data_IF_028129386858
#
_entry.id   IF_028129386858
#
_cell.length_a   1.000
_cell.length_b   1.000
_cell.length_c   1.000
_cell.angle_alpha   90.00
_cell.angle_beta   90.00
_cell.angle_gamma   90.00
#
_symmetry.space_group_name_H-M   'P 1'
#
loop_
_entity.id
_entity.type
_entity.pdbx_description
1 polymer ?
#
# COMPACT_ATOMS: atom_id res chain seq x y z
N UNK A 1 -42.13 25.69 33.70
CA UNK A 1 -42.07 25.16 31.84
C UNK A 1 -40.83 24.35 31.31
N UNK A 2 -40.12 23.42 32.20
CA UNK A 2 -38.52 23.27 31.80
C UNK A 2 -38.24 21.51 31.68
N UNK A 3 -39.64 20.71 31.46
CA UNK A 3 -39.45 19.55 31.22
C UNK A 3 -39.93 18.60 29.97
N UNK A 4 -40.10 19.50 29.09
CA UNK A 4 -40.18 19.21 27.77
C UNK A 4 -38.28 19.03 27.04
N UNK A 5 -38.00 20.31 27.25
CA UNK A 5 -36.49 20.18 26.23
C UNK A 5 -35.55 19.09 26.94
N UNK A 6 -35.33 18.73 28.09
CA UNK A 6 -33.95 17.07 28.57
C UNK A 6 -34.48 16.26 27.54
N UNK A 7 -35.50 15.89 27.40
CA UNK A 7 -36.45 14.56 26.63
C UNK A 7 -35.55 15.05 25.07
N UNK A 8 -35.49 16.08 24.43
CA UNK A 8 -35.19 16.74 23.01
C UNK A 8 -33.45 16.16 23.36
N UNK A 9 -33.05 16.56 23.71
CA UNK A 9 -31.43 16.60 24.26
C UNK A 9 -30.84 15.05 24.71
N UNK A 10 -31.68 14.70 25.21
CA UNK A 10 -31.13 13.15 25.15
C UNK A 10 -31.06 12.61 23.65
N UNK A 11 -32.50 12.67 22.51
CA UNK A 11 -32.55 12.11 21.52
C UNK A 11 -31.78 12.93 20.43
N UNK A 12 -30.84 14.05 20.74
CA UNK A 12 -29.87 14.56 19.71
C UNK A 12 -29.14 14.22 20.12
N UNK A 13 -28.41 13.52 21.29
CA UNK A 13 -27.15 13.26 21.92
C UNK A 13 -27.25 11.37 21.51
N UNK A 14 -28.01 10.71 21.28
CA UNK A 14 -27.92 9.65 20.84
C UNK A 14 -28.06 9.66 19.27
N UNK A 15 -28.54 10.57 18.37
CA UNK A 15 -28.39 10.36 17.12
C UNK A 15 -27.18 10.68 16.74
N UNK A 16 -26.37 11.84 17.33
CA UNK A 16 -25.34 12.21 17.01
C UNK A 16 -24.16 11.05 17.47
N UNK A 17 -24.37 9.69 18.15
CA UNK A 17 -23.38 8.48 18.47
C UNK A 17 -23.34 7.64 17.03
N UNK A 18 -24.95 7.15 16.32
CA UNK A 18 -24.64 6.86 15.01
C UNK A 18 -23.98 7.32 14.17
N UNK A 19 -23.69 8.80 14.00
CA UNK A 19 -23.00 9.22 12.91
C UNK A 19 -21.04 8.93 13.19
N UNK A 20 -21.30 9.16 13.95
CA UNK A 20 -19.56 8.45 14.34
C UNK A 20 -19.14 7.16 14.42
N UNK A 21 -20.40 6.23 14.21
CA UNK A 21 -19.99 4.49 13.45
C UNK A 21 -19.24 4.63 12.11
N UNK A 22 -19.20 5.37 11.24
CA UNK A 22 -18.03 4.92 10.45
C UNK A 22 -16.96 5.27 10.09
N UNK A 23 -16.14 5.66 11.08
CA UNK A 23 -14.50 5.80 11.18
C UNK A 23 -14.50 4.26 10.24
N UNK A 24 -13.93 4.06 9.37
CA UNK A 24 -13.06 3.77 7.97
C UNK A 24 -12.56 3.10 8.80
N UNK A 25 -12.21 2.58 9.53
CA UNK A 25 -10.40 1.87 9.94
C UNK A 25 -9.93 1.87 8.43
N UNK A 26 -9.11 3.18 8.17
CA UNK A 26 -8.69 2.64 7.42
C UNK A 26 -7.42 2.04 7.62
N UNK A 27 -7.46 0.67 7.52
CA UNK A 27 -6.47 -0.03 7.57
C UNK A 27 -5.22 0.43 7.13
N UNK A 28 -4.79 0.68 7.94
CA UNK A 28 -2.94 0.64 8.15
C UNK A 28 -2.58 -0.61 7.16
N UNK A 29 -3.13 -0.96 6.03
CA UNK A 29 -2.26 -1.76 5.43
C UNK A 29 -1.05 -1.06 5.34
N UNK A 30 -0.23 -2.03 6.14
CA UNK A 30 0.98 -1.72 7.36
C UNK A 30 1.83 -2.31 5.97
N UNK A 31 2.07 -1.70 4.74
CA UNK A 31 2.14 -1.54 3.28
C UNK A 31 3.54 -1.62 3.48
N UNK A 32 4.45 -2.96 3.83
CA UNK A 32 5.63 -3.96 3.85
C UNK A 32 5.37 -3.39 2.57
N UNK A 33 6.93 -3.10 2.18
CA UNK A 33 7.31 -2.54 0.49
C UNK A 33 8.58 -3.70 0.51
N UNK A 34 8.60 -4.90 0.28
CA UNK A 34 9.48 -5.57 0.21
C UNK A 34 9.95 -5.16 -0.99
N UNK A 35 11.58 -5.82 -1.22
CA UNK A 35 12.18 -5.31 -2.39
C UNK A 35 13.17 -7.15 -2.81
N UNK A 36 13.12 -7.56 -3.40
CA UNK A 36 13.73 -8.81 -4.18
C UNK A 36 15.17 -7.89 -5.17
N UNK A 37 16.03 -8.68 -5.15
CA UNK A 37 17.20 -8.54 -6.63
C UNK A 37 17.65 -8.80 -6.84
N UNK A 38 17.81 -9.07 -8.26
CA UNK A 38 18.58 -10.11 -9.24
C UNK A 38 19.26 -9.90 -10.08
N UNK A 39 20.79 -10.00 -10.01
CA UNK A 39 21.60 -10.21 -11.11
C UNK A 39 21.26 -11.07 -12.53
N UNK A 40 20.34 -10.13 -12.91
CA UNK A 40 19.79 -10.43 -14.47
C UNK A 40 19.95 -9.10 -15.29
N UNK A 41 20.48 -9.15 -16.61
CA UNK A 41 20.63 -8.47 -17.76
C UNK A 41 19.58 -7.48 -17.66
N UNK A 42 19.49 -5.99 -17.43
CA UNK A 42 18.29 -5.30 -17.43
C UNK A 42 18.29 -4.85 -19.03
N UNK A 43 19.53 -4.91 -19.72
CA UNK A 43 19.58 -4.98 -21.12
C UNK A 43 17.75 -4.99 -21.91
N UNK A 44 17.07 -6.32 -21.11
CA UNK A 44 15.88 -6.79 -21.45
C UNK A 44 15.00 -6.31 -20.32
N UNK A 45 14.07 -5.15 -19.95
CA UNK A 45 13.83 -4.74 -19.00
C UNK A 45 12.40 -5.27 -19.11
N UNK A 46 11.69 -6.03 -20.01
CA UNK A 46 10.97 -6.95 -20.39
C UNK A 46 10.50 -8.55 -19.17
N UNK A 47 12.18 -8.69 -19.00
CA UNK A 47 12.38 -9.93 -18.38
C UNK A 47 12.51 -9.69 -16.90
N UNK A 48 13.13 -8.63 -16.65
CA UNK A 48 12.47 -7.97 -15.25
C UNK A 48 11.22 -7.68 -14.64
N UNK A 49 10.68 -7.41 -15.67
CA UNK A 49 9.19 -6.98 -15.48
C UNK A 49 8.58 -8.16 -15.39
N UNK A 50 8.36 -8.88 -16.44
CA UNK A 50 7.99 -10.55 -16.69
C UNK A 50 8.01 -11.07 -15.13
N UNK A 51 9.18 -11.30 -14.70
CA UNK A 51 9.92 -12.12 -13.43
C UNK A 51 9.18 -11.61 -12.66
N UNK A 52 8.93 -10.02 -11.84
CA UNK A 52 8.59 -9.32 -11.20
C UNK A 52 6.78 -9.70 -11.04
N UNK A 53 6.08 -9.54 -12.18
CA UNK A 53 5.08 -9.30 -12.37
C UNK A 53 4.11 -11.08 -11.92
N UNK A 54 4.77 -12.08 -12.51
CA UNK A 54 4.88 -13.61 -12.43
C UNK A 54 5.01 -13.91 -10.85
N UNK A 55 6.10 -13.48 -9.83
CA UNK A 55 6.46 -13.97 -8.60
C UNK A 55 5.69 -12.84 -7.61
N UNK A 56 5.08 -11.68 -7.48
CA UNK A 56 4.71 -11.03 -7.18
C UNK A 56 3.39 -10.40 -7.49
N UNK A 57 2.92 -10.71 -8.68
CA UNK A 57 1.73 -9.97 -9.49
C UNK A 57 1.70 -8.67 -9.61
N UNK A 58 0.82 -8.74 -10.97
CA UNK A 58 0.42 -6.87 -11.94
C UNK A 58 1.28 -5.89 -10.80
N UNK A 59 0.89 -5.91 -9.45
CA UNK A 59 1.19 -4.57 -8.44
C UNK A 59 2.76 -4.46 -7.97
N UNK A 60 3.05 -5.48 -7.95
CA UNK A 60 4.55 -5.54 -8.67
C UNK A 60 5.58 -4.41 -9.22
N UNK A 61 6.63 -3.70 -9.06
CA UNK A 61 6.86 -2.73 -9.48
C UNK A 61 8.43 -3.26 -10.04
N UNK A 62 8.70 -3.37 -10.94
CA UNK A 62 10.23 -3.66 -11.22
C UNK A 62 11.06 -2.81 -11.82
N UNK A 63 12.10 -2.28 -11.45
CA UNK A 63 13.17 -1.17 -12.40
C UNK A 63 14.52 -1.50 -12.21
N UNK A 64 14.89 -1.28 -13.53
CA UNK A 64 16.64 -1.67 -13.31
C UNK A 64 17.42 -0.86 -12.61
N UNK A 65 18.32 -1.10 -12.74
CA UNK A 65 19.69 -0.42 -11.64
C UNK A 65 20.82 -0.73 -12.25
N UNK A 66 21.55 0.42 -12.84
CA UNK A 66 23.04 0.36 -12.72
C UNK A 66 23.67 0.48 -12.01
N UNK A 67 23.99 -1.01 -11.54
CA UNK A 67 25.41 -1.30 -10.45
C UNK A 67 26.77 -0.73 -11.17
N UNK A 68 27.11 0.57 -10.40
CA UNK A 68 28.83 0.82 -10.13
C UNK A 68 29.70 0.27 -9.84
N UNK A 69 30.68 -0.05 -10.47
CA UNK A 69 31.74 -1.39 -10.35
C UNK A 69 32.46 -1.85 -11.19
N UNK A 70 33.74 -2.56 -11.08
CA UNK A 70 34.45 -3.17 -12.46
C UNK A 70 33.67 -4.25 -12.76
N UNK A 71 32.29 -4.91 -12.11
CA UNK A 71 31.64 -6.31 -12.76
C UNK A 71 30.21 -5.35 -13.73
N UNK A 72 30.40 -4.44 -13.51
CA UNK A 72 29.22 -3.34 -14.75
C UNK A 72 28.17 -4.56 -14.83
N UNK A 73 27.10 -4.55 -14.63
CA UNK A 73 26.08 -5.16 -14.78
C UNK A 73 24.67 -4.79 -14.32
N UNK A 74 23.61 -4.26 -14.77
CA UNK A 74 22.35 -3.69 -14.57
C UNK A 74 21.80 -4.65 -13.73
N UNK A 75 21.43 -4.43 -12.32
CA UNK A 75 20.08 -4.89 -11.51
C UNK A 75 18.81 -4.89 -12.13
N UNK A 76 18.13 -5.89 -11.76
CA UNK A 76 16.97 -5.84 -11.90
C UNK A 76 16.56 -6.07 -10.27
N UNK A 77 15.61 -5.32 -9.97
CA UNK A 77 15.28 -4.79 -8.68
C UNK A 77 13.21 -4.86 -8.69
N UNK A 78 12.70 -5.90 -7.94
CA UNK A 78 11.60 -5.83 -7.90
C UNK A 78 10.61 -5.63 -6.33
N UNK A 79 9.97 -4.43 -6.22
CA UNK A 79 9.06 -3.78 -5.46
C UNK A 79 7.79 -4.62 -5.15
N UNK A 80 7.45 -5.23 -4.18
CA UNK A 80 6.12 -5.04 -4.21
C UNK A 80 5.82 -5.33 -2.50
N UNK A 81 4.40 -5.44 -2.48
CA UNK A 81 3.70 -5.38 -1.02
C UNK A 81 3.83 -6.84 -0.19
N UNK A 82 4.65 -6.64 0.56
CA UNK A 82 4.24 -8.02 1.44
C UNK A 82 2.97 -7.88 2.24
#
# INVERSE_FOLDING_TARGET
MAKKNSLILCFFLVLLIFIAGTSKAMNQDNGKTCVEEWETICVIEDDCKERCHKDHGKKAKPGCYVQEGPTGGDLCKCFYKC
#
